data_IF_846116558978
#
_entry.id   IF_846116558978
#
_cell.length_a   1.000
_cell.length_b   1.000
_cell.length_c   1.000
_cell.angle_alpha   90.00
_cell.angle_beta   90.00
_cell.angle_gamma   90.00
#
_symmetry.space_group_name_H-M   'P 1'
#
loop_
_entity.id
_entity.type
_entity.pdbx_description
1 polymer ?
#
# COMPACT_ATOMS: atom_id res chain seq x y z
N UNK A 1 -15.62 0.15 -15.63
CA UNK A 1 -15.63 0.65 -14.35
C UNK A 1 -14.06 1.07 -14.08
N UNK A 2 -13.91 1.76 -15.85
CA UNK A 2 -12.10 3.17 -15.53
C UNK A 2 -12.80 4.36 -15.86
N UNK A 3 -14.17 4.92 -16.01
CA UNK A 3 -14.30 5.77 -16.83
C UNK A 3 -14.34 7.04 -15.44
N UNK A 4 -14.36 7.06 -14.58
CA UNK A 4 -14.50 8.12 -13.72
C UNK A 4 -13.15 8.40 -12.74
N UNK A 5 -12.20 8.05 -12.99
CA UNK A 5 -10.81 8.14 -11.97
C UNK A 5 -10.38 9.15 -13.13
N UNK A 6 -10.32 9.51 -14.64
CA UNK A 6 -10.06 10.59 -15.40
C UNK A 6 -10.64 11.65 -15.15
N UNK A 7 -11.24 11.83 -14.52
CA UNK A 7 -11.99 13.18 -14.42
C UNK A 7 -11.25 13.84 -13.63
N UNK A 8 -10.92 13.48 -12.41
CA UNK A 8 -10.18 13.97 -11.16
C UNK A 8 -8.24 14.84 -11.58
N UNK A 9 -8.22 14.63 -12.64
CA UNK A 9 -6.55 14.68 -12.43
C UNK A 9 -6.57 15.89 -13.92
N UNK A 10 -7.72 16.77 -14.23
CA UNK A 10 -7.94 17.57 -15.48
C UNK A 10 -8.26 18.77 -14.74
N UNK A 11 -8.29 19.24 -13.40
CA UNK A 11 -8.83 19.91 -12.66
C UNK A 11 -7.42 20.97 -11.94
N UNK A 12 -6.75 22.04 -12.52
CA UNK A 12 -5.99 22.92 -12.06
C UNK A 12 -6.54 23.77 -11.11
N UNK A 13 -6.32 24.02 -9.74
CA UNK A 13 -7.33 25.06 -9.07
C UNK A 13 -5.99 25.78 -8.88
N UNK A 14 -5.95 27.16 -9.46
CA UNK A 14 -5.36 28.40 -9.03
C UNK A 14 -5.97 29.27 -8.04
N UNK A 15 -5.59 29.55 -6.96
CA UNK A 15 -6.03 30.50 -5.73
C UNK A 15 -5.85 31.73 -5.96
N UNK A 16 -6.94 32.30 -6.87
CA UNK A 16 -6.56 34.26 -6.95
C UNK A 16 -6.79 35.04 -6.45
N UNK A 17 -6.13 35.09 -5.29
CA UNK A 17 -6.60 36.47 -3.88
C UNK A 17 -6.76 37.77 -4.59
N UNK A 18 -8.06 37.81 -4.41
CA UNK A 18 -8.60 39.23 -4.37
C UNK A 18 -9.14 39.66 -2.98
N UNK A 19 -8.00 40.36 -2.88
CA UNK A 19 -8.10 41.56 -1.60
C UNK A 19 -9.15 42.41 -1.50
N UNK A 20 -9.99 42.23 -0.74
CA UNK A 20 -11.14 43.56 -0.15
C UNK A 20 -11.52 42.49 1.32
N UNK A 21 -11.06 43.71 2.54
CA UNK A 21 -11.79 44.03 3.72
C UNK A 21 -12.99 44.09 3.67
N UNK A 22 -14.34 43.75 4.39
CA UNK A 22 -14.73 44.46 5.08
C UNK A 22 -15.91 43.80 6.17
N UNK A 23 -16.15 43.39 7.32
CA UNK A 23 -16.96 43.17 8.23
C UNK A 23 -18.69 41.88 7.84
N UNK A 24 -17.79 40.68 8.38
CA UNK A 24 -18.72 39.74 8.85
C UNK A 24 -18.21 38.17 8.38
N UNK A 25 -17.79 37.40 9.56
CA UNK A 25 -16.96 35.98 9.29
C UNK A 25 -17.08 35.06 8.23
N UNK A 26 -16.82 35.22 7.04
CA UNK A 26 -17.32 34.43 6.24
C UNK A 26 -16.29 34.68 4.74
N UNK A 27 -15.33 33.86 4.70
CA UNK A 27 -14.53 34.06 3.60
C UNK A 27 -14.31 33.45 2.29
N UNK A 28 -15.13 34.06 0.96
CA UNK A 28 -15.66 33.63 0.07
C UNK A 28 -14.69 33.28 -0.64
N UNK A 29 -14.35 32.09 -1.09
CA UNK A 29 -13.71 32.05 -2.29
C UNK A 29 -14.09 32.04 -3.61
N UNK A 30 -13.67 32.32 -4.74
CA UNK A 30 -14.43 32.11 -6.22
C UNK A 30 -13.35 31.21 -6.81
N UNK A 31 -13.61 30.12 -6.65
CA UNK A 31 -12.38 28.88 -8.13
C UNK A 31 -13.10 29.20 -9.20
N UNK A 32 -12.05 29.88 -10.19
CA UNK A 32 -12.55 29.80 -11.67
C UNK A 32 -11.94 28.38 -12.24
N UNK A 33 -12.56 27.02 -12.03
CA UNK A 33 -11.88 25.70 -13.14
C UNK A 33 -12.09 26.45 -14.48
N UNK A 34 -10.61 26.41 -14.92
CA UNK A 34 -10.11 26.31 -16.57
C UNK A 34 -10.07 25.24 -17.06
N UNK A 35 -11.25 24.36 -17.53
CA UNK A 35 -10.67 23.43 -18.42
C UNK A 35 -9.60 23.24 -19.19
N UNK A 36 -8.60 22.57 -19.00
CA UNK A 36 -6.91 22.31 -19.90
C UNK A 36 -7.50 21.60 -20.85
N UNK A 37 -7.48 21.78 -22.14
CA UNK A 37 -7.81 20.15 -23.34
C UNK A 37 -6.61 19.62 -22.75
N UNK A 38 -6.83 18.22 -23.10
CA UNK A 38 -6.45 17.18 -22.80
C UNK A 38 -5.23 16.92 -23.59
N UNK A 39 -3.92 17.24 -23.49
CA UNK A 39 -2.65 16.64 -23.90
C UNK A 39 -2.47 15.35 -24.45
N UNK A 40 -3.32 14.67 -25.38
CA UNK A 40 -3.58 13.01 -25.05
C UNK A 40 -2.27 12.63 -25.89
N UNK A 41 -1.87 13.37 -26.19
CA UNK A 41 -0.38 12.86 -27.12
C UNK A 41 0.76 12.53 -26.19
N UNK A 42 0.74 13.43 -25.34
CA UNK A 42 1.56 12.96 -23.72
C UNK A 42 1.43 12.18 -22.74
N UNK A 43 0.34 12.09 -22.47
CA UNK A 43 -0.07 11.08 -21.40
C UNK A 43 -0.15 9.07 -22.12
N UNK A 44 -0.68 9.09 -23.23
CA UNK A 44 -0.74 7.92 -23.59
C UNK A 44 0.99 7.81 -24.09
N UNK A 45 1.54 8.45 -24.71
CA UNK A 45 2.98 7.37 -24.58
C UNK A 45 3.09 7.47 -23.34
N UNK A 46 3.54 8.21 -22.03
CA UNK A 46 4.96 8.14 -20.94
C UNK A 46 3.96 6.75 -20.01
N UNK A 47 2.64 6.40 -20.29
CA UNK A 47 1.97 5.33 -19.74
C UNK A 47 2.42 3.88 -20.96
N UNK A 48 2.50 3.75 -21.59
CA UNK A 48 3.17 2.85 -22.90
C UNK A 48 4.28 2.53 -22.73
N UNK A 49 5.07 3.78 -22.54
CA UNK A 49 6.95 4.14 -22.40
C UNK A 49 7.11 3.28 -21.37
N UNK A 50 6.17 3.90 -20.25
CA UNK A 50 6.69 2.88 -18.82
C UNK A 50 6.67 1.60 -18.80
N UNK A 51 5.65 1.52 -19.42
CA UNK A 51 5.13 -0.19 -19.34
C UNK A 51 5.85 -0.63 -20.16
N UNK A 52 6.15 -0.15 -21.26
CA UNK A 52 7.15 -0.81 -22.48
C UNK A 52 8.83 -0.77 -21.96
N UNK A 53 8.97 -0.37 -20.97
CA UNK A 53 10.15 -0.08 -20.44
C UNK A 53 10.58 -1.24 -18.91
N UNK A 54 9.33 -0.96 -18.74
CA UNK A 54 9.20 -2.10 -17.62
C UNK A 54 9.07 -3.27 -18.08
N UNK A 55 8.15 -4.19 -19.35
CA UNK A 55 8.46 -4.93 -19.86
C UNK A 55 9.92 -5.70 -20.87
N UNK A 56 10.15 -4.57 -21.12
CA UNK A 56 12.00 -4.41 -21.51
C UNK A 56 13.11 -4.70 -20.94
N UNK A 57 12.73 -4.16 -19.57
CA UNK A 57 13.68 -4.63 -18.57
C UNK A 57 13.68 -6.00 -17.85
N UNK A 58 12.43 -6.04 -17.77
CA UNK A 58 12.24 -7.22 -17.03
C UNK A 58 11.94 -8.82 -18.25
N UNK A 59 12.28 -8.59 -19.15
CA UNK A 59 12.51 -9.36 -20.38
C UNK A 59 13.93 -9.18 -21.16
N UNK A 60 14.37 -7.99 -21.02
CA UNK A 60 15.65 -7.91 -21.63
C UNK A 60 16.71 -8.54 -21.82
N UNK A 61 16.95 -9.38 -20.62
CA UNK A 61 17.97 -10.30 -20.68
C UNK A 61 17.43 -11.50 -21.91
N UNK A 62 15.97 -11.65 -21.80
CA UNK A 62 15.51 -13.06 -23.26
C UNK A 62 15.69 -12.18 -24.42
N UNK A 63 15.39 -10.37 -24.45
CA UNK A 63 15.70 -9.88 -25.90
C UNK A 63 17.26 -9.93 -26.45
N UNK A 64 17.90 -10.01 -25.35
CA UNK A 64 19.58 -10.00 -25.74
C UNK A 64 20.13 -10.96 -25.81
N UNK A 65 19.31 -11.91 -25.30
CA UNK A 65 19.99 -13.61 -25.51
C UNK A 65 19.18 -14.42 -26.70
N UNK A 66 18.48 -13.96 -26.92
CA UNK A 66 17.38 -15.13 -27.94
C UNK A 66 17.94 -14.86 -29.23
N UNK A 67 18.53 -13.25 -29.77
CA UNK A 67 19.24 -13.47 -30.94
C UNK A 67 20.34 -13.36 -31.24
N UNK A 68 21.17 -13.61 -30.09
CA UNK A 68 22.60 -13.49 -30.02
C UNK A 68 22.71 -15.47 -29.74
N UNK A 69 21.56 -16.10 -29.15
CA UNK A 69 21.48 -17.51 -29.50
C UNK A 69 20.95 -17.69 -31.20
N UNK A 70 19.85 -17.17 -32.03
CA UNK A 70 19.53 -17.06 -33.26
C UNK A 70 20.76 -17.05 -34.08
N UNK A 71 21.87 -15.96 -34.12
CA UNK A 71 22.63 -15.55 -34.69
C UNK A 71 23.44 -16.96 -34.73
N UNK A 72 24.09 -17.37 -33.35
CA UNK A 72 24.78 -18.50 -33.15
C UNK A 72 24.59 -19.82 -34.24
N UNK A 73 23.31 -19.69 -33.89
CA UNK A 73 22.55 -21.78 -34.64
C UNK A 73 22.08 -20.75 -35.91
N UNK A 74 21.73 -19.90 -36.49
CA UNK A 74 21.64 -19.42 -38.02
C UNK A 74 23.14 -18.99 -38.85
N UNK A 75 24.21 -18.48 -37.67
CA UNK A 75 25.51 -18.75 -38.43
C UNK A 75 25.99 -20.21 -38.62
N UNK A 76 25.41 -21.06 -37.85
CA UNK A 76 25.94 -22.59 -38.17
C UNK A 76 24.67 -23.03 -39.13
N UNK A 77 23.58 -22.27 -38.97
CA UNK A 77 22.93 -23.33 -40.27
C UNK A 77 23.09 -23.15 -41.63
N UNK A 78 23.77 -21.21 -42.08
CA UNK A 78 23.70 -21.12 -43.14
C UNK A 78 24.92 -21.26 -43.83
N UNK A 79 25.77 -22.16 -43.21
CA UNK A 79 27.22 -22.16 -43.83
C UNK A 79 27.77 -23.90 -44.13
N UNK A 80 27.10 -24.13 -45.30
CA UNK A 80 27.32 -25.69 -46.10
C UNK A 80 28.31 -26.84 -45.07
N UNK A 81 27.64 -27.83 -46.15
CA UNK A 81 27.47 -29.16 -45.66
C UNK A 81 28.47 -29.83 -44.61
N UNK A 82 27.35 -30.73 -43.61
CA UNK A 82 27.56 -31.33 -42.77
C UNK A 82 29.38 -31.86 -42.18
N UNK A 83 29.71 -32.21 -43.80
CA UNK A 83 31.21 -33.26 -43.46
C UNK A 83 32.33 -32.29 -43.28
N UNK A 84 31.82 -31.55 -44.21
CA UNK A 84 33.39 -30.38 -43.99
C UNK A 84 33.52 -29.61 -42.75
N UNK A 85 32.33 -29.29 -42.27
CA UNK A 85 31.90 -28.55 -40.96
C UNK A 85 32.49 -30.14 -39.57
N UNK A 86 32.31 -30.85 -39.77
CA UNK A 86 32.61 -32.21 -38.99
C UNK A 86 34.34 -32.13 -39.35
N UNK A 87 35.27 -32.30 -40.28
CA UNK A 87 36.66 -31.89 -40.21
C UNK A 87 37.12 -30.75 -40.06
N UNK A 88 36.55 -29.35 -40.26
CA UNK A 88 37.24 -28.20 -39.70
C UNK A 88 36.67 -28.54 -38.27
N UNK A 89 36.15 -28.50 -37.63
CA UNK A 89 35.73 -28.54 -35.95
C UNK A 89 36.81 -29.88 -35.39
N UNK A 90 37.24 -30.72 -36.09
CA UNK A 90 38.26 -31.68 -35.79
C UNK A 90 39.59 -31.27 -35.60
N UNK A 91 39.89 -30.67 -36.66
CA UNK A 91 41.30 -29.89 -36.72
C UNK A 91 41.59 -28.41 -35.86
N UNK A 92 40.51 -28.12 -35.89
CA UNK A 92 41.13 -26.43 -35.57
C UNK A 92 40.62 -26.82 -33.73
N UNK A 93 40.76 -27.38 -33.20
CA UNK A 93 39.50 -27.59 -31.92
C UNK A 93 40.10 -27.40 -30.52
N UNK A 94 41.86 -27.58 -31.12
CA UNK A 94 42.66 -28.03 -29.39
C UNK A 94 43.10 -26.97 -28.72
N UNK A 95 42.46 -25.42 -29.10
CA UNK A 95 42.86 -24.60 -28.61
C UNK A 95 42.19 -23.30 -28.43
N UNK A 96 41.57 -23.11 -29.42
CA UNK A 96 40.24 -22.19 -29.35
C UNK A 96 39.23 -22.57 -28.31
N UNK A 97 38.72 -24.26 -27.97
CA UNK A 97 37.61 -24.37 -27.67
C UNK A 97 37.49 -24.13 -26.08
N UNK A 98 38.25 -24.74 -24.97
CA UNK A 98 38.39 -24.10 -23.71
C UNK A 98 38.09 -22.57 -23.16
N UNK A 99 38.44 -21.61 -24.07
CA UNK A 99 38.54 -20.32 -23.88
C UNK A 99 37.22 -19.62 -24.36
N UNK A 100 36.64 -20.21 -25.20
CA UNK A 100 35.25 -20.21 -26.05
C UNK A 100 34.22 -20.38 -25.24
N UNK A 101 34.10 -21.75 -24.78
CA UNK A 101 33.44 -22.96 -23.58
C UNK A 101 33.18 -22.12 -22.21
N UNK A 102 34.59 -21.64 -21.77
CA UNK A 102 34.45 -20.92 -20.24
C UNK A 102 33.79 -19.44 -20.53
N UNK A 103 33.90 -18.83 -21.60
CA UNK A 103 33.38 -17.65 -21.88
C UNK A 103 32.14 -17.40 -21.72
N UNK A 104 31.46 -18.67 -22.61
CA UNK A 104 29.90 -18.77 -22.69
C UNK A 104 29.67 -19.19 -21.29
N UNK A 105 29.93 -20.23 -20.94
CA UNK A 105 29.62 -20.58 -19.66
C UNK A 105 29.24 -19.28 -18.38
N UNK A 106 30.79 -18.38 -18.33
CA UNK A 106 30.75 -17.42 -18.13
C UNK A 106 29.97 -16.02 -17.92
N UNK A 107 29.45 -16.15 -18.84
CA UNK A 107 27.88 -15.48 -19.52
C UNK A 107 26.91 -16.23 -19.04
N UNK A 108 26.74 -17.18 -19.59
CA UNK A 108 24.94 -18.11 -19.18
C UNK A 108 25.49 -17.76 -17.58
N UNK A 109 26.40 -18.07 -16.99
CA UNK A 109 26.58 -18.16 -15.27
C UNK A 109 25.76 -16.67 -14.68
N UNK A 110 26.35 -15.70 -15.64
CA UNK A 110 26.53 -14.31 -15.23
C UNK A 110 25.01 -13.82 -15.37
N UNK A 111 24.33 -14.42 -16.47
CA UNK A 111 22.85 -13.81 -16.86
C UNK A 111 22.14 -14.86 -16.07
N UNK A 112 22.30 -15.88 -15.91
CA UNK A 112 21.74 -16.60 -14.72
C UNK A 112 21.39 -15.58 -13.18
N UNK A 113 22.93 -15.63 -12.65
CA UNK A 113 22.81 -14.44 -11.64
C UNK A 113 21.99 -13.15 -11.23
N UNK A 114 22.71 -12.60 -12.90
CA UNK A 114 21.08 -11.41 -13.09
C UNK A 114 19.88 -11.91 -12.69
N UNK A 115 19.87 -12.74 -13.98
CA UNK A 115 17.90 -13.29 -13.79
C UNK A 115 17.36 -13.30 -12.46
N UNK A 116 18.15 -14.49 -11.26
CA UNK A 116 18.03 -14.54 -10.21
C UNK A 116 17.95 -13.17 -9.16
N UNK A 117 18.95 -12.28 -9.33
CA UNK A 117 18.79 -11.42 -8.77
C UNK A 117 18.40 -10.72 -8.81
N UNK A 118 17.78 -9.96 -10.01
CA UNK A 118 16.87 -8.99 -10.68
C UNK A 118 15.32 -9.06 -10.26
N UNK A 119 15.12 -10.66 -9.79
CA UNK A 119 13.82 -11.41 -9.87
C UNK A 119 13.01 -10.34 -8.61
N UNK A 120 12.00 -10.08 -8.47
CA UNK A 120 11.07 -9.11 -7.26
C UNK A 120 10.81 -10.03 -6.19
N UNK A 121 11.27 -9.59 -5.34
CA UNK A 121 10.90 -11.08 -4.16
C UNK A 121 9.64 -10.74 -4.02
N UNK A 122 8.87 -12.01 -3.68
CA UNK A 122 7.59 -12.09 -3.60
C UNK A 122 7.16 -11.23 -2.19
N UNK A 123 6.17 -10.55 -1.87
CA UNK A 123 5.91 -9.96 -0.44
C UNK A 123 4.52 -10.91 -0.11
N UNK A 124 4.54 -11.85 1.05
CA UNK A 124 3.53 -12.91 1.80
C UNK A 124 2.60 -12.32 2.56
N UNK A 125 1.28 -12.13 2.66
CA UNK A 125 0.62 -11.48 4.01
C UNK A 125 0.74 -12.93 4.69
N UNK A 126 1.46 -13.44 5.98
CA UNK A 126 1.49 -14.15 6.94
C UNK A 126 0.29 -14.84 7.61
N UNK A 127 -0.70 -13.39 8.31
CA UNK A 127 -1.49 -13.61 8.94
C UNK A 127 -1.83 -12.44 9.48
N UNK A 128 -3.30 -12.08 10.04
CA UNK A 128 -4.35 -10.84 9.86
C UNK A 128 -5.25 -11.40 11.38
N UNK A 129 -5.09 -10.36 12.00
CA UNK A 129 -5.61 -10.11 13.36
C UNK A 129 -7.17 -9.16 13.82
N UNK A 130 -8.07 -9.54 14.10
CA UNK A 130 -9.08 -8.62 14.36
C UNK A 130 -9.50 -8.23 15.47
N UNK A 131 -9.26 -7.23 16.80
CA UNK A 131 -9.56 -7.09 17.60
C UNK A 131 -11.08 -7.30 18.23
N UNK A 132 -11.79 -7.84 18.36
CA UNK A 132 -13.46 -7.93 18.91
C UNK A 132 -13.82 -7.61 20.61
N UNK A 133 -14.26 -6.84 20.68
CA UNK A 133 -14.50 -5.34 21.75
C UNK A 133 -15.33 -6.83 22.84
N UNK A 134 -15.13 -6.33 24.18
CA UNK A 134 -16.26 -7.28 24.55
C UNK A 134 -17.37 -7.01 25.01
N UNK A 135 -18.83 -8.11 25.07
CA UNK A 135 -20.08 -7.73 24.95
C UNK A 135 -20.67 -6.45 25.75
N UNK A 136 -19.83 -6.13 26.31
CA UNK A 136 -20.53 -4.72 27.56
C UNK A 136 -20.26 -3.87 26.58
N UNK A 137 -19.94 -3.28 25.41
CA UNK A 137 -19.58 -2.22 24.33
C UNK A 137 -20.46 -2.66 23.10
N UNK A 138 -20.91 -3.76 23.11
CA UNK A 138 -22.76 -4.41 22.52
C UNK A 138 -23.43 -3.14 22.60
N UNK A 139 -24.10 -2.93 21.50
CA UNK A 139 -25.09 -1.82 21.28
C UNK A 139 -26.22 -2.66 20.25
N UNK A 140 -27.31 -2.34 20.29
CA UNK A 140 -28.54 -2.31 19.68
C UNK A 140 -28.99 -0.92 19.24
N UNK A 141 -29.65 -0.82 17.63
CA UNK A 141 -30.08 0.29 17.30
C UNK A 141 -31.05 1.33 17.65
N UNK A 142 -31.56 0.55 18.62
CA UNK A 142 -32.96 1.24 20.01
C UNK A 142 -31.70 1.73 21.19
N UNK A 143 -30.68 1.44 21.27
CA UNK A 143 -29.96 2.03 22.23
C UNK A 143 -29.29 2.98 22.07
N UNK A 144 -29.04 2.95 20.45
CA UNK A 144 -28.34 3.77 19.82
C UNK A 144 -28.79 5.25 19.89
N UNK A 145 -29.96 5.14 19.30
CA UNK A 145 -31.25 5.79 19.48
C UNK A 145 -31.81 6.75 20.67
N UNK A 146 -31.84 5.61 21.70
CA UNK A 146 -32.35 6.46 23.17
C UNK A 146 -31.28 7.23 23.55
N UNK A 147 -29.55 6.81 23.26
CA UNK A 147 -28.29 7.25 23.74
C UNK A 147 -28.26 8.82 23.06
N UNK A 148 -28.68 8.85 21.75
CA UNK A 148 -28.76 9.91 20.86
C UNK A 148 -29.91 11.04 21.36
N UNK A 149 -30.89 10.30 22.20
CA UNK A 149 -32.05 10.96 22.57
C UNK A 149 -31.72 11.95 24.23
N UNK A 150 -31.36 10.88 25.17
CA UNK A 150 -30.56 11.48 26.57
C UNK A 150 -29.58 12.28 26.29
N UNK A 151 -29.22 12.74 25.34
CA UNK A 151 -27.93 13.58 24.46
C UNK A 151 -28.50 15.10 24.85
N UNK A 152 -29.75 15.47 24.94
CA UNK A 152 -30.18 16.39 24.33
C UNK A 152 -29.50 17.10 23.01
N UNK A 153 -28.62 16.42 22.37
CA UNK A 153 -28.28 17.53 21.46
C UNK A 153 -29.25 17.22 19.95
N UNK A 154 -30.05 16.35 19.60
CA UNK A 154 -31.03 16.27 18.60
C UNK A 154 -32.19 16.61 18.98
N UNK A 155 -32.94 17.29 17.70
CA UNK A 155 -34.37 17.46 17.77
C UNK A 155 -35.13 16.24 17.42
N UNK A 156 -36.37 16.50 17.37
CA UNK A 156 -37.37 14.12 16.96
C UNK A 156 -37.17 14.34 15.61
N UNK A 157 -36.86 15.12 14.96
CA UNK A 157 -37.04 15.05 13.16
C UNK A 157 -35.44 14.23 12.97
N UNK A 158 -34.09 14.52 13.28
CA UNK A 158 -33.01 14.73 13.15
C UNK A 158 -32.83 12.87 14.09
N UNK A 159 -33.54 12.74 15.34
CA UNK A 159 -33.76 11.41 15.73
C UNK A 159 -33.88 10.19 14.60
N UNK A 160 -35.30 10.76 14.31
CA UNK A 160 -36.08 10.12 13.74
C UNK A 160 -35.24 9.54 11.44
N UNK A 161 -34.84 10.58 11.88
CA UNK A 161 -33.70 10.81 10.16
C UNK A 161 -32.48 9.83 10.73
N UNK A 162 -31.59 9.63 11.85
CA UNK A 162 -30.69 8.53 12.23
C UNK A 162 -31.07 7.01 12.25
N UNK A 163 -32.52 7.21 12.61
CA UNK A 163 -33.29 5.80 13.01
C UNK A 163 -33.33 5.05 11.73
N UNK A 164 -34.10 5.57 10.59
CA UNK A 164 -33.94 5.57 9.60
C UNK A 164 -32.36 4.92 8.98
N UNK A 165 -31.91 6.02 9.08
CA UNK A 165 -30.71 5.45 8.27
C UNK A 165 -29.98 4.25 9.01
N UNK A 166 -29.90 4.04 10.34
CA UNK A 166 -29.13 2.76 11.46
C UNK A 166 -30.36 1.66 10.52
N UNK A 167 -31.65 1.77 10.71
CA UNK A 167 -32.39 0.43 9.96
C UNK A 167 -31.62 0.21 8.66
N UNK A 168 -31.41 1.14 7.53
CA UNK A 168 -31.00 1.02 6.00
C UNK A 168 -29.61 0.56 5.82
N UNK A 169 -28.77 1.17 7.19
CA UNK A 169 -27.24 1.05 7.00
C UNK A 169 -26.51 -0.49 6.79
N UNK A 170 -27.24 -1.49 6.75
CA UNK A 170 -26.82 -3.25 7.04
C UNK A 170 -26.05 -3.35 8.38
N UNK A 171 -26.28 -2.78 9.36
CA UNK A 171 -25.45 -2.60 10.20
C UNK A 171 -26.66 -3.37 11.61
N UNK A 172 -26.15 -4.56 12.26
CA UNK A 172 -26.88 -5.55 12.87
C UNK A 172 -27.06 -4.98 14.54
N UNK A 173 -27.77 -4.99 15.30
CA UNK A 173 -27.97 -5.05 17.00
C UNK A 173 -26.88 -5.74 17.61
N UNK A 174 -26.00 -6.37 16.83
CA UNK A 174 -24.95 -6.44 17.98
C UNK A 174 -23.25 -5.68 17.60
N UNK A 175 -23.28 -4.80 17.14
CA UNK A 175 -22.71 -3.86 16.80
C UNK A 175 -22.21 -3.11 18.33
N UNK A 176 -20.68 -3.11 17.95
CA UNK A 176 -19.82 -1.85 19.34
C UNK A 176 -19.67 -0.67 19.28
N UNK A 177 -19.52 0.11 19.97
CA UNK A 177 -19.44 1.37 20.18
C UNK A 177 -18.57 1.73 21.30
N UNK A 178 -17.70 2.92 21.39
CA UNK A 178 -16.80 3.63 22.54
C UNK A 178 -17.60 4.07 23.44
N UNK A 179 -17.34 3.70 24.82
CA UNK A 179 -17.65 3.81 25.94
C UNK A 179 -17.86 5.77 26.00
N UNK A 180 -17.08 6.15 25.33
CA UNK A 180 -17.00 7.63 25.15
C UNK A 180 -18.34 8.12 24.73
N UNK A 181 -19.27 7.29 23.74
CA UNK A 181 -20.31 7.85 22.92
C UNK A 181 -21.24 7.52 23.59
N UNK A 182 -21.64 6.30 24.49
CA UNK A 182 -22.10 5.56 24.77
C UNK A 182 -22.67 6.23 26.81
N UNK A 183 -21.71 7.28 26.77
CA UNK A 183 -21.76 7.43 28.12
C UNK A 183 -22.16 8.79 28.41
N UNK A 184 -23.11 9.17 29.37
CA UNK A 184 -24.17 10.27 29.06
C UNK A 184 -23.14 11.71 30.11
N UNK A 185 -21.77 11.57 30.35
CA UNK A 185 -20.95 11.86 30.92
C UNK A 185 -19.84 12.30 29.75
N UNK A 186 -19.14 13.49 29.60
CA UNK A 186 -18.30 13.91 29.11
C UNK A 186 -16.99 13.25 29.28
N UNK A 187 -16.95 11.81 28.40
CA UNK A 187 -15.65 11.01 28.83
C UNK A 187 -14.63 11.15 27.39
N UNK A 188 -14.64 12.25 26.49
CA UNK A 188 -13.72 12.40 25.59
C UNK A 188 -12.37 13.46 25.97
N UNK A 189 -12.01 12.31 26.42
CA UNK A 189 -10.82 12.67 27.07
C UNK A 189 -9.66 11.95 26.54
N UNK A 190 -8.42 12.73 26.68
CA UNK A 190 -7.04 12.03 26.12
C UNK A 190 -6.57 10.88 26.85
N UNK A 191 -7.00 10.99 27.79
CA UNK A 191 -6.69 9.47 28.83
C UNK A 191 -7.49 8.21 28.05
N UNK A 192 -9.07 8.18 28.07
CA UNK A 192 -9.74 7.63 27.72
C UNK A 192 -9.29 7.44 26.25
N UNK A 193 -9.24 8.11 25.12
CA UNK A 193 -9.02 7.71 23.77
C UNK A 193 -7.68 7.06 23.65
N UNK A 194 -6.59 7.43 25.11
CA UNK A 194 -5.49 6.28 24.68
C UNK A 194 -5.91 5.06 25.47
N UNK A 195 -6.39 5.14 26.14
CA UNK A 195 -7.15 3.77 26.50
C UNK A 195 -8.13 2.60 25.71
N UNK A 196 -8.91 3.36 25.17
CA UNK A 196 -9.23 2.89 23.92
C UNK A 196 -8.38 1.94 22.87
N UNK A 197 -7.49 3.19 22.35
CA UNK A 197 -6.67 2.63 21.33
C UNK A 197 -5.74 1.72 22.03
N UNK A 198 -5.01 1.70 23.20
CA UNK A 198 -4.40 0.90 23.92
C UNK A 198 -5.24 -0.16 23.78
N UNK A 199 -6.56 -0.22 24.48
CA UNK A 199 -7.17 -2.02 24.39
C UNK A 199 -6.78 -2.40 22.80
N UNK A 200 -8.08 -1.71 21.56
CA UNK A 200 -8.30 -2.04 20.12
C UNK A 200 -6.66 -2.70 19.75
N UNK A 201 -5.91 -2.08 19.82
CA UNK A 201 -4.28 -2.27 19.34
C UNK A 201 -3.92 -3.10 20.15
N UNK A 202 -3.32 -3.13 21.01
CA UNK A 202 -2.96 -4.47 21.57
C UNK A 202 -3.63 -6.08 21.65
N UNK A 203 -5.11 -5.97 22.13
CA UNK A 203 -5.72 -6.75 21.84
C UNK A 203 -5.55 -7.28 20.17
N UNK A 204 -5.50 -6.79 19.39
CA UNK A 204 -5.01 -7.41 17.79
C UNK A 204 -3.70 -7.86 17.62
N UNK A 205 -2.74 -7.16 18.21
CA UNK A 205 -1.68 -7.60 18.27
C UNK A 205 -0.94 -8.84 19.01
N UNK A 206 -1.38 -8.91 20.18
CA UNK A 206 -1.52 -10.09 21.04
C UNK A 206 -1.77 -11.04 20.30
N UNK A 207 -3.05 -11.77 19.56
CA UNK A 207 -3.59 -12.27 19.01
C UNK A 207 -2.74 -12.83 17.54
N UNK A 208 -1.94 -11.48 16.99
CA UNK A 208 -1.57 -11.49 15.68
C UNK A 208 -0.18 -12.58 16.21
N UNK A 209 0.05 -12.29 17.33
CA UNK A 209 1.92 -12.71 17.53
C UNK A 209 1.74 -14.10 18.19
N UNK A 210 0.47 -14.32 18.90
CA UNK A 210 -0.40 -15.74 19.22
C UNK A 210 -0.19 -16.51 17.98
N UNK A 211 -0.72 -16.16 16.70
CA UNK A 211 -0.76 -16.96 15.58
C UNK A 211 0.45 -17.07 14.92
N UNK A 212 1.21 -15.99 14.54
CA UNK A 212 2.18 -15.61 14.09
C UNK A 212 3.62 -16.74 14.36
N UNK A 213 3.37 -16.79 15.52
CA UNK A 213 4.84 -16.77 16.75
C UNK A 213 5.86 -16.46 16.73
N UNK A 214 5.86 -14.77 15.58
CA UNK A 214 6.62 -13.83 15.48
C UNK A 214 6.99 -13.37 16.36
N UNK A 215 8.26 -12.91 17.22
CA UNK A 215 8.74 -12.44 17.89
C UNK A 215 8.34 -11.01 17.82
N UNK A 216 8.15 -10.17 18.78
CA UNK A 216 8.07 -8.37 18.76
C UNK A 216 9.43 -8.10 18.41
N UNK A 217 10.53 -8.20 18.74
CA UNK A 217 12.32 -8.07 18.52
C UNK A 217 12.42 -8.21 17.15
N UNK A 218 11.69 -9.44 16.49
CA UNK A 218 12.03 -9.52 15.06
C UNK A 218 11.38 -8.82 13.55
N UNK A 219 10.18 -7.77 14.41
CA UNK A 219 9.63 -6.91 13.48
C UNK A 219 10.27 -6.01 12.84
N UNK A 220 10.58 -5.87 12.22
CA UNK A 220 11.65 -4.62 11.16
C UNK A 220 10.98 -3.59 11.05
N UNK A 221 9.42 -2.95 10.89
CA UNK A 221 8.99 -1.96 10.22
C UNK A 221 7.51 -2.25 10.52
N UNK A 222 6.87 -1.02 11.74
CA UNK A 222 5.58 -0.98 12.01
C UNK A 222 4.92 0.58 11.14
N UNK A 223 3.77 0.13 10.67
CA UNK A 223 2.76 0.97 10.60
C UNK A 223 1.69 0.79 11.20
N UNK A 224 1.69 1.87 11.71
CA UNK A 224 0.17 2.14 12.58
C UNK A 224 -0.54 3.37 12.04
N UNK A 225 -2.10 3.29 11.73
CA UNK A 225 -2.87 4.19 11.03
C UNK A 225 -4.57 4.82 11.99
N UNK A 226 -4.67 5.63 12.46
CA UNK A 226 -5.52 5.98 12.97
C UNK A 226 -6.31 7.16 12.73
N UNK A 227 -7.24 7.73 12.00
CA UNK A 227 -7.59 9.31 11.73
C UNK A 227 -8.38 9.66 13.26
N UNK A 228 -9.46 9.35 13.94
CA UNK A 228 -9.67 9.58 14.59
C UNK A 228 -8.86 10.36 16.24
N UNK A 229 -7.48 9.96 16.42
CA UNK A 229 -6.83 9.72 17.33
C UNK A 229 -5.69 9.59 17.30
N UNK A 230 -4.68 10.99 17.45
CA UNK A 230 -3.01 10.95 16.86
C UNK A 230 -2.59 11.42 17.76
N UNK A 231 -2.05 10.94 19.48
CA UNK A 231 -1.81 11.83 20.30
C UNK A 231 -0.08 11.89 20.27
N UNK A 232 0.49 12.32 21.28
CA UNK A 232 1.68 12.85 21.68
C UNK A 232 1.94 12.00 23.23
N UNK A 233 2.95 10.97 23.37
CA UNK A 233 3.37 10.22 22.00
C UNK A 233 2.33 9.51 21.09
N UNK A 234 3.15 8.87 20.11
CA UNK A 234 2.52 8.51 19.00
C UNK A 234 1.83 7.09 19.26
N UNK A 235 0.80 6.65 18.57
CA UNK A 235 0.32 5.40 18.71
C UNK A 235 1.17 4.23 18.31
N UNK A 236 2.24 4.38 17.15
CA UNK A 236 3.17 3.39 17.16
C UNK A 236 4.35 3.37 18.29
N UNK A 237 4.54 4.66 18.58
CA UNK A 237 5.75 4.13 19.64
C UNK A 237 5.33 4.06 21.14
N UNK A 238 3.74 3.58 21.46
CA UNK A 238 2.80 3.16 22.36
C UNK A 238 3.15 1.69 21.75
N UNK A 239 3.15 1.32 20.76
CA UNK A 239 3.14 0.04 20.32
C UNK A 239 4.61 -0.85 20.64
N UNK A 240 5.67 0.00 20.35
CA UNK A 240 6.96 -0.39 20.22
C UNK A 240 7.35 -0.64 21.79
N UNK A 241 7.34 0.72 22.38
CA UNK A 241 7.08 0.83 24.22
C UNK A 241 6.66 -0.79 24.71
N UNK A 242 5.45 -1.07 24.43
CA UNK A 242 4.54 -1.82 24.72
C UNK A 242 5.19 -3.68 24.91
N UNK A 243 5.49 -3.85 23.44
CA UNK A 243 5.98 -4.91 23.32
C UNK A 243 7.36 -5.08 23.16
N UNK A 244 8.15 -3.90 23.57
CA UNK A 244 9.73 -3.89 23.69
C UNK A 244 10.26 -4.28 22.31
N UNK A 245 10.13 -3.67 21.26
CA UNK A 245 10.29 -3.95 20.07
C UNK A 245 11.63 -3.56 19.57
N UNK A 246 12.40 -3.75 18.73
CA UNK A 246 13.88 -3.07 18.38
C UNK A 246 13.93 -1.89 18.46
N UNK A 247 15.25 -1.41 18.60
CA UNK A 247 15.41 0.01 19.02
C UNK A 247 15.96 0.53 17.47
N UNK A 248 15.91 -0.37 16.25
CA UNK A 248 16.11 0.33 15.04
C UNK A 248 15.05 -0.28 14.44
N UNK A 249 13.94 0.07 14.89
CA UNK A 249 12.50 -0.16 13.88
C UNK A 249 12.10 0.82 13.07
N UNK A 250 11.73 0.89 11.90
CA UNK A 250 11.18 1.98 11.38
C UNK A 250 9.69 1.51 11.65
N UNK A 251 8.97 3.07 12.29
CA UNK A 251 8.09 3.66 12.87
C UNK A 251 7.16 4.57 11.90
N UNK A 252 6.05 3.92 11.60
CA UNK A 252 5.24 5.36 10.44
C UNK A 252 3.93 5.14 11.41
N UNK A 253 3.21 6.47 11.66
CA UNK A 253 2.11 7.05 12.18
C UNK A 253 0.81 7.50 11.43
N UNK A 254 0.23 7.17 10.74
CA UNK A 254 -0.67 7.38 9.39
C UNK A 254 -1.88 8.53 10.35
N UNK A 255 -2.54 9.41 9.47
CA UNK A 255 -3.42 10.10 9.80
C UNK A 255 -4.03 10.92 9.17
N UNK A 256 -5.42 11.15 9.26
CA UNK A 256 -6.25 11.92 8.04
C UNK A 256 -6.67 11.60 6.66
N UNK A 257 -6.55 10.15 6.66
CA UNK A 257 -6.64 9.31 5.44
C UNK A 257 -7.80 8.51 5.48
N UNK A 258 -8.33 8.91 6.50
CA UNK A 258 -9.85 7.81 6.74
C UNK A 258 -9.99 6.63 6.47
N UNK A 259 -11.36 6.07 5.57
CA UNK A 259 -11.28 4.82 5.64
C UNK A 259 -10.41 4.00 4.57
N UNK A 260 -9.64 5.07 3.38
CA UNK A 260 -8.37 4.17 2.55
C UNK A 260 -6.80 4.24 3.46
N UNK A 261 -7.03 4.79 4.22
CA UNK A 261 -5.82 4.63 5.02
C UNK A 261 -4.95 3.33 5.23
N UNK A 262 -5.85 2.20 5.44
CA UNK A 262 -5.72 0.63 5.53
C UNK A 262 -4.84 0.31 4.06
N UNK A 263 -5.30 0.04 2.85
CA UNK A 263 -4.88 0.32 1.97
C UNK A 263 -3.26 0.73 1.37
N UNK A 264 -3.15 2.20 2.02
CA UNK A 264 -1.89 2.90 1.91
C UNK A 264 -1.06 2.48 2.90
N UNK A 265 -1.13 1.89 3.90
CA UNK A 265 -0.86 1.14 4.27
C UNK A 265 0.28 0.32 3.87
N UNK A 266 -0.73 -0.63 3.37
CA UNK A 266 -0.02 -1.60 2.98
C UNK A 266 0.77 -1.53 1.57
N UNK A 267 0.16 -0.39 0.83
CA UNK A 267 1.02 0.46 -0.46
C UNK A 267 2.20 0.46 0.14
N UNK A 268 2.80 1.49 1.21
CA UNK A 268 3.77 1.95 1.91
C UNK A 268 4.81 0.83 2.41
N UNK A 269 3.97 -0.25 3.04
CA UNK A 269 4.54 -1.35 3.55
C UNK A 269 5.49 -2.19 2.52
N UNK A 270 4.34 -2.52 1.78
CA UNK A 270 4.89 -3.39 0.71
C UNK A 270 6.32 -3.03 -0.49
N UNK A 271 5.51 -1.81 -1.30
CA UNK A 271 6.40 -1.02 -2.09
C UNK A 271 7.55 -0.26 -1.38
N UNK A 272 7.63 0.25 -0.72
CA UNK A 272 8.18 1.56 0.03
C UNK A 272 9.66 0.76 1.11
N UNK A 273 8.67 0.21 1.89
CA UNK A 273 10.01 -0.28 2.86
C UNK A 273 10.54 -2.15 2.70
N UNK A 274 9.11 -2.72 1.90
CA UNK A 274 9.93 -4.48 1.99
C UNK A 274 10.63 -4.18 0.41
N UNK A 275 10.04 -3.51 -0.91
CA UNK A 275 10.66 -3.76 -2.06
C UNK A 275 12.25 -3.26 -1.84
N UNK A 276 11.99 -2.07 -1.46
CA UNK A 276 13.76 -0.96 -1.34
C UNK A 276 14.78 -1.27 -0.46
N UNK A 277 13.72 -2.33 0.98
CA UNK A 277 15.24 -3.04 1.65
C UNK A 277 15.36 -4.63 1.36
N UNK A 278 15.03 -4.94 0.11
CA UNK A 278 15.24 -6.32 -0.80
C UNK A 278 16.01 -6.05 -1.48
N UNK A 279 16.48 -4.72 -2.49
CA UNK A 279 17.65 -4.68 -3.20
C UNK A 279 18.88 -5.14 -2.53
#
# INVERSE_FOLDING_TARGET
MARNQEEHHLLSTEIVNRGMESSSGSMTFSVRVRRRLPDFVQSVNLKYVKLGYHYLINHGIYLATLPVLVLVFSAEVGSLSREELWRKLWDSTARYDLATVLAFFGVFVFTLSVYFMSRPRSIYLLNFACYRPHDNLKVSKEEIIEQARKSGKFDEASLQFQKRILESSGIGDETYLPKAIMSGENCSTMKEGRAEASMVMFGALDELFEKTRVRPKDVGVLVVNCSIFNPTPSLSAMIINHYKMRGNILSFNLGGMGCSAGIIALDLATRDMLQANLT
#
